data_IF_637064430540
#
_entry.id   IF_637064430540
#
_cell.length_a   1.000
_cell.length_b   1.000
_cell.length_c   1.000
_cell.angle_alpha   90.00
_cell.angle_beta   90.00
_cell.angle_gamma   90.00
#
_symmetry.space_group_name_H-M   'P 1'
#
loop_
_entity.id
_entity.type
_entity.pdbx_description
1 polymer ?
#
# COMPACT_ATOMS: atom_id res chain seq x y z
N UNK A 1 38.70 46.07 -4.52
CA UNK A 1 37.86 44.98 -5.49
C UNK A 1 37.48 43.53 -4.64
N UNK A 2 36.27 43.51 -4.36
CA UNK A 2 35.84 42.62 -3.19
C UNK A 2 35.15 41.07 -4.03
N UNK A 3 35.81 40.02 -4.34
CA UNK A 3 35.32 39.04 -4.95
C UNK A 3 34.11 38.31 -4.54
N UNK A 4 33.12 38.44 -5.14
CA UNK A 4 32.27 37.64 -4.82
C UNK A 4 32.07 35.85 -5.05
N UNK A 5 32.06 35.63 -3.96
CA UNK A 5 31.52 34.01 -3.77
C UNK A 5 30.13 33.58 -4.64
N UNK A 6 30.11 32.85 -4.87
CA UNK A 6 28.82 32.32 -5.35
C UNK A 6 28.11 31.38 -4.26
N UNK A 7 27.46 31.99 -3.82
CA UNK A 7 26.57 30.53 -2.61
C UNK A 7 26.14 29.65 -3.92
N UNK A 8 26.50 28.22 -3.90
CA UNK A 8 25.55 27.53 -4.55
C UNK A 8 24.84 26.58 -3.21
N UNK A 9 23.87 27.41 -3.22
CA UNK A 9 22.60 26.72 -2.09
C UNK A 9 22.12 25.50 -2.95
N UNK A 10 22.78 24.34 -2.67
CA UNK A 10 22.09 23.37 -2.88
C UNK A 10 20.48 22.89 -1.91
N UNK A 11 19.93 23.57 -2.87
CA UNK A 11 18.36 22.83 -2.36
C UNK A 11 18.36 21.38 -2.47
N UNK A 12 18.59 20.75 -1.56
CA UNK A 12 18.15 19.21 -1.40
C UNK A 12 17.44 19.23 -0.94
N UNK A 13 16.26 18.63 -1.45
CA UNK A 13 14.81 18.01 -1.55
C UNK A 13 15.06 17.15 -0.81
N UNK A 14 14.56 17.90 0.68
CA UNK A 14 13.78 17.23 2.13
C UNK A 14 12.93 16.16 1.34
N UNK A 15 13.16 15.10 1.28
CA UNK A 15 12.24 14.13 1.23
C UNK A 15 11.54 13.90 2.24
N UNK A 16 10.41 14.69 2.70
CA UNK A 16 9.63 14.51 3.90
C UNK A 16 8.87 13.66 3.92
N UNK A 17 9.22 12.50 4.11
CA UNK A 17 7.72 11.55 4.55
C UNK A 17 7.11 11.77 5.80
N UNK A 18 6.87 12.61 6.52
CA UNK A 18 6.21 13.61 7.74
C UNK A 18 4.85 12.94 6.86
N UNK A 19 4.14 12.92 6.06
CA UNK A 19 2.56 13.39 5.86
C UNK A 19 1.98 11.74 5.42
N UNK A 20 2.13 10.29 6.07
CA UNK A 20 2.01 9.35 5.58
C UNK A 20 1.52 8.62 7.16
N UNK A 21 0.42 9.13 7.66
CA UNK A 21 -0.85 8.39 8.46
C UNK A 21 -1.66 7.19 7.43
N UNK A 22 -0.69 6.92 5.86
CA UNK A 22 -1.78 6.18 5.37
C UNK A 22 -1.18 4.65 4.93
N UNK A 23 -2.02 3.84 5.34
CA UNK A 23 -1.71 2.67 4.85
C UNK A 23 -1.05 2.13 3.67
N UNK A 24 0.39 1.80 3.61
CA UNK A 24 1.47 1.49 1.95
C UNK A 24 0.39 0.92 0.90
N UNK A 25 0.43 0.74 0.12
CA UNK A 25 -0.22 0.22 -1.15
C UNK A 25 0.61 0.62 -2.05
N UNK A 26 0.71 -0.15 -3.64
CA UNK A 26 1.95 -0.19 -4.19
C UNK A 26 2.16 1.67 -4.57
N UNK A 27 1.47 2.41 -5.09
CA UNK A 27 2.24 3.94 -5.03
C UNK A 27 2.84 4.01 -3.80
N UNK A 28 2.71 4.43 -2.47
CA UNK A 28 3.57 4.30 -1.17
C UNK A 28 4.98 3.92 -1.78
N UNK A 29 4.84 2.20 -2.15
CA UNK A 29 6.22 1.51 -2.05
C UNK A 29 6.95 1.96 -3.51
N UNK A 30 6.36 2.23 -4.33
CA UNK A 30 7.23 2.90 -5.37
C UNK A 30 7.74 4.14 -5.28
N UNK A 31 7.11 5.08 -4.71
CA UNK A 31 7.55 5.96 -4.14
C UNK A 31 9.17 5.94 -3.05
N UNK A 32 8.55 5.24 -2.03
CA UNK A 32 9.56 4.64 -1.15
C UNK A 32 11.27 3.85 -2.19
N UNK A 33 10.89 3.09 -3.50
CA UNK A 33 12.06 2.50 -3.90
C UNK A 33 12.53 3.65 -4.43
N UNK A 34 11.70 4.24 -5.46
CA UNK A 34 12.46 5.47 -5.97
C UNK A 34 13.73 6.44 -4.79
N UNK A 35 13.19 6.70 -4.14
CA UNK A 35 13.94 7.46 -2.77
C UNK A 35 15.34 6.46 -2.15
N UNK A 36 14.70 5.51 -1.85
CA UNK A 36 16.13 4.16 -1.22
C UNK A 36 16.86 4.35 -2.71
N UNK A 37 16.63 3.92 -3.61
CA UNK A 37 17.21 3.90 -5.25
C UNK A 37 18.68 5.30 -5.48
N UNK A 38 17.77 6.19 -5.38
CA UNK A 38 18.14 7.54 -5.49
C UNK A 38 19.32 7.38 -4.27
N UNK A 39 19.13 7.16 -3.05
CA UNK A 39 19.78 7.66 -1.87
C UNK A 39 21.71 6.30 -1.56
N UNK A 40 20.99 5.19 -2.54
CA UNK A 40 21.94 3.60 -2.24
C UNK A 40 22.21 2.77 -2.98
N UNK A 41 21.76 3.00 -4.53
CA UNK A 41 21.96 2.53 -5.74
C UNK A 41 23.30 2.72 -6.01
N UNK A 42 24.97 1.93 -6.31
CA UNK A 42 26.11 2.17 -6.57
C UNK A 42 27.10 2.48 -5.96
N UNK A 43 26.33 2.05 -4.64
CA UNK A 43 27.12 2.82 -2.73
C UNK A 43 27.59 1.60 -1.88
N UNK A 44 28.51 1.37 -1.65
CA UNK A 44 28.92 0.08 -0.57
C UNK A 44 28.22 0.52 0.97
N UNK A 45 27.39 -0.47 1.37
CA UNK A 45 26.94 -0.60 2.33
C UNK A 45 27.84 -0.63 3.12
N UNK A 46 28.08 0.30 4.53
CA UNK A 46 29.13 0.52 5.18
C UNK A 46 29.04 -0.40 6.77
N UNK A 47 27.38 -0.22 6.78
CA UNK A 47 26.66 -1.07 8.11
C UNK A 47 25.38 -1.51 7.59
N UNK A 48 25.08 -2.82 7.88
CA UNK A 48 24.06 -3.37 7.92
C UNK A 48 23.19 -3.81 9.40
N UNK A 49 22.39 -3.27 10.08
CA UNK A 49 22.07 -4.17 11.34
C UNK A 49 20.41 -4.46 10.69
N UNK A 50 20.17 -5.54 11.34
CA UNK A 50 18.62 -6.21 11.32
C UNK A 50 18.40 -7.46 12.65
N UNK A 51 18.15 -6.40 13.37
CA UNK A 51 17.96 -7.51 14.50
C UNK A 51 17.01 -8.51 14.67
N UNK A 52 16.23 -8.95 13.92
CA UNK A 52 14.84 -9.85 13.65
C UNK A 52 15.04 -10.49 12.30
N UNK A 53 16.35 -10.25 11.53
CA UNK A 53 15.90 -10.72 10.05
C UNK A 53 16.33 -12.21 10.13
N UNK A 54 15.62 -12.31 9.33
CA UNK A 54 15.49 -14.20 8.67
C UNK A 54 15.77 -13.93 7.62
N UNK A 55 17.20 -14.93 7.60
CA UNK A 55 18.37 -15.17 6.32
C UNK A 55 19.85 -13.88 6.65
N UNK A 56 20.62 -14.77 5.19
CA UNK A 56 21.83 -14.41 5.40
C UNK A 56 21.86 -12.22 5.94
N UNK A 57 22.74 -12.07 6.07
CA UNK A 57 23.46 -10.42 6.46
C UNK A 57 24.69 -9.97 4.83
N UNK A 58 24.02 -8.88 4.37
CA UNK A 58 25.06 -8.33 3.19
C UNK A 58 26.82 -8.26 4.05
N UNK A 59 27.27 -8.85 3.48
CA UNK A 59 29.02 -8.25 3.87
C UNK A 59 29.39 -6.54 4.01
N UNK A 60 30.03 -6.05 4.97
CA UNK A 60 30.02 -4.62 4.66
C UNK A 60 31.65 -4.37 3.71
N UNK A 61 30.81 -3.82 2.85
CA UNK A 61 31.67 -2.87 1.36
C UNK A 61 30.82 -3.61 -0.10
N UNK A 62 29.93 -4.53 0.39
CA UNK A 62 29.20 -4.90 -0.73
C UNK A 62 28.30 -3.40 -1.66
N UNK A 63 27.50 -3.50 -3.00
CA UNK A 63 27.28 -2.74 -2.95
C UNK A 63 25.97 -2.54 -3.34
N UNK A 64 25.10 -1.63 -3.03
CA UNK A 64 23.66 -2.22 -3.63
C UNK A 64 23.77 -1.33 -5.02
N UNK A 65 23.16 -2.49 -5.86
CA UNK A 65 23.11 -2.56 -7.29
C UNK A 65 21.74 -2.41 -7.83
N UNK A 66 20.72 -2.45 -6.87
CA UNK A 66 19.56 -2.32 -7.44
C UNK A 66 17.98 -1.91 -6.09
N UNK A 67 17.28 -1.18 -6.33
CA UNK A 67 16.40 -0.91 -5.69
C UNK A 67 14.62 -1.49 -6.49
N UNK A 68 14.17 -1.84 -5.72
CA UNK A 68 12.75 -2.65 -6.72
C UNK A 68 11.44 -2.33 -5.48
N UNK A 69 10.41 -1.96 -6.33
CA UNK A 69 9.01 -2.43 -6.41
C UNK A 69 8.18 -3.23 -6.79
N UNK A 70 7.41 -3.79 -6.48
CA UNK A 70 6.55 -5.05 -7.09
C UNK A 70 5.15 -5.19 -6.26
N UNK A 71 4.37 -4.20 -6.38
CA UNK A 71 2.71 -4.04 -6.15
C UNK A 71 3.23 -3.10 -4.15
N UNK A 72 3.49 -4.36 -3.34
CA UNK A 72 3.97 -3.91 -1.83
C UNK A 72 4.90 -4.66 -1.73
N UNK A 73 5.75 -5.28 -2.49
CA UNK A 73 6.92 -5.50 -1.51
C UNK A 73 7.77 -4.26 -1.89
N UNK A 74 8.82 -4.30 -1.20
CA UNK A 74 10.38 -3.49 -1.88
C UNK A 74 11.93 -4.67 -1.59
N UNK A 75 11.78 -4.33 -2.77
CA UNK A 75 13.42 -5.22 -2.75
C UNK A 75 14.59 -4.55 -3.22
N UNK A 76 15.92 -4.94 -2.02
CA UNK A 76 17.14 -4.69 -2.47
C UNK A 76 18.48 -4.98 -2.72
N UNK A 77 18.87 -5.59 -3.80
CA UNK A 77 19.46 -6.08 -4.23
C UNK A 77 21.15 -5.90 -4.04
N UNK A 78 22.10 -6.60 -3.74
CA UNK A 78 23.32 -6.40 -3.54
C UNK A 78 23.83 -6.90 -4.79
N UNK A 79 25.36 -6.38 -5.12
CA UNK A 79 26.45 -6.64 -6.14
C UNK A 79 26.76 -8.70 -6.14
N UNK A 80 26.33 -9.05 -4.85
CA UNK A 80 26.60 -10.26 -4.44
C UNK A 80 25.10 -11.34 -4.63
N UNK A 81 24.10 -10.91 -5.63
CA UNK A 81 23.09 -11.50 -5.66
C UNK A 81 22.40 -11.74 -3.86
N UNK A 82 22.37 -11.36 -3.08
CA UNK A 82 21.76 -10.89 -1.91
C UNK A 82 20.76 -10.54 -2.33
N UNK A 83 19.54 -10.06 -1.92
CA UNK A 83 18.24 -9.62 -1.91
C UNK A 83 17.90 -9.31 -0.34
N UNK A 84 17.34 -8.54 0.13
CA UNK A 84 16.48 -8.25 1.56
C UNK A 84 15.49 -7.60 1.00
N UNK A 85 14.24 -8.13 0.97
CA UNK A 85 12.90 -8.07 0.91
C UNK A 85 12.20 -7.12 2.26
N UNK A 86 11.32 -7.04 1.53
CA UNK A 86 10.60 -6.12 3.16
C UNK A 86 8.88 -6.00 2.00
N UNK A 87 7.97 -6.22 3.12
CA UNK A 87 6.91 -5.88 3.34
C UNK A 87 6.46 -4.98 4.46
N UNK A 88 5.56 -3.70 4.23
CA UNK A 88 5.34 -2.59 5.26
C UNK A 88 4.20 -3.40 5.98
N UNK A 89 2.63 -4.05 5.23
CA UNK A 89 1.30 -4.19 5.76
C UNK A 89 1.07 -3.37 6.47
N UNK A 90 0.33 -2.70 7.13
CA UNK A 90 0.03 -1.34 8.20
C UNK A 90 0.92 -0.94 8.55
N UNK A 91 1.86 -1.09 9.03
CA UNK A 91 2.65 -0.48 10.36
C UNK A 91 3.97 0.09 9.61
N UNK A 92 4.49 -0.45 8.57
CA UNK A 92 5.92 -0.37 8.27
C UNK A 92 6.17 0.66 7.54
N UNK A 93 7.68 1.14 7.68
CA UNK A 93 7.92 1.91 6.57
C UNK A 93 9.49 2.47 6.74
N UNK A 94 9.80 3.04 5.35
CA UNK A 94 11.30 3.10 5.26
C UNK A 94 11.23 4.79 5.75
N UNK A 95 12.45 5.16 6.33
CA UNK A 95 13.33 6.58 6.18
C UNK A 95 14.71 6.39 5.75
N UNK A 96 14.73 7.72 5.45
CA UNK A 96 16.17 8.02 4.64
C UNK A 96 16.48 9.67 5.57
N UNK A 97 18.13 8.94 6.46
CA UNK A 97 18.27 9.90 6.96
C UNK A 97 19.77 10.39 6.69
N UNK A 98 20.64 11.85 6.39
CA UNK A 98 22.39 12.01 6.49
C UNK A 98 22.73 11.14 7.92
N UNK A 99 24.12 10.75 7.57
CA UNK A 99 24.39 10.22 8.52
C UNK A 99 24.81 11.73 9.72
N UNK A 100 24.85 10.89 10.39
CA UNK A 100 24.85 11.72 11.98
C UNK A 100 23.13 12.35 12.14
N UNK A 101 22.50 12.18 10.99
CA UNK A 101 20.66 12.67 11.64
C UNK A 101 20.32 12.24 12.59
N UNK A 102 19.18 12.93 13.14
CA UNK A 102 18.47 11.97 14.37
C UNK A 102 17.59 11.59 13.91
N UNK A 103 17.46 10.18 14.36
CA UNK A 103 15.96 9.42 13.20
C UNK A 103 14.83 10.23 14.47
N UNK A 104 13.71 9.87 13.05
CA UNK A 104 12.26 10.56 13.94
C UNK A 104 11.69 9.14 14.46
N UNK A 105 11.85 8.51 14.68
CA UNK A 105 11.62 7.26 15.65
C UNK A 105 12.75 6.48 16.21
N UNK A 106 11.77 5.93 17.59
CA UNK A 106 12.71 5.22 18.01
C UNK A 106 13.17 4.23 17.86
N UNK A 107 14.96 4.16 18.40
CA UNK A 107 15.53 2.75 17.95
C UNK A 107 15.42 1.67 17.91
N UNK A 108 14.57 1.32 18.69
CA UNK A 108 13.33 -0.32 19.09
C UNK A 108 12.72 -0.30 18.36
N UNK A 109 11.99 0.53 17.34
CA UNK A 109 11.11 0.25 16.49
C UNK A 109 12.23 -0.26 15.04
N UNK A 110 13.34 -0.17 15.19
CA UNK A 110 14.12 -0.23 13.61
C UNK A 110 14.35 -1.88 13.17
N UNK A 111 13.84 -2.19 12.37
CA UNK A 111 13.71 -3.36 11.83
C UNK A 111 14.99 -3.81 10.33
N UNK A 112 15.16 -2.81 10.48
CA UNK A 112 16.67 -2.40 9.35
C UNK A 112 17.72 -1.62 9.41
N UNK A 113 18.69 -1.54 9.55
CA UNK A 113 19.49 -0.16 9.06
C UNK A 113 20.58 -0.27 8.26
N UNK A 114 21.07 0.20 6.55
CA UNK A 114 21.31 0.19 6.04
C UNK A 114 21.87 1.66 5.77
N UNK A 115 23.59 1.71 6.12
CA UNK A 115 24.33 2.85 6.39
C UNK A 115 25.01 2.42 4.88
N UNK A 116 25.48 3.52 3.81
CA UNK A 116 26.15 4.50 2.95
C UNK A 116 26.75 4.99 3.46
N UNK A 117 28.00 5.86 2.38
CA UNK A 117 28.69 6.72 3.03
C UNK A 117 28.07 8.07 3.19
N UNK A 118 26.96 8.44 2.66
CA UNK A 118 26.29 9.75 3.14
C UNK A 118 24.68 9.56 3.58
N UNK A 119 24.07 8.34 3.75
CA UNK A 119 22.82 7.83 3.63
C UNK A 119 22.84 6.90 4.95
N UNK A 120 21.76 7.50 5.71
CA UNK A 120 21.39 5.85 6.11
C UNK A 120 19.74 5.89 6.00
N UNK A 121 19.19 4.71 5.56
CA UNK A 121 18.14 4.29 5.38
C UNK A 121 17.54 3.21 6.13
N UNK A 122 16.58 3.66 7.54
CA UNK A 122 16.18 2.84 7.83
C UNK A 122 14.41 2.47 7.64
N UNK A 123 13.93 1.00 8.12
CA UNK A 123 13.76 0.51 7.93
C UNK A 123 12.33 0.11 9.29
N UNK A 124 11.24 0.98 10.00
CA UNK A 124 10.47 0.65 11.04
C UNK A 124 9.07 -0.29 10.99
N UNK A 125 9.21 -1.05 12.06
CA UNK A 125 8.17 -1.80 12.12
C UNK A 125 7.68 -2.68 11.10
N UNK A 126 8.36 -2.78 10.10
CA UNK A 126 8.04 -3.81 9.02
C UNK A 126 7.70 -5.00 9.37
N UNK A 127 6.71 -5.88 9.41
CA UNK A 127 6.31 -7.38 9.99
C UNK A 127 7.09 -8.38 9.25
N UNK A 128 7.26 -8.29 7.85
CA UNK A 128 8.35 -9.18 6.96
C UNK A 128 9.77 -8.33 6.99
N UNK A 129 10.53 -8.85 6.97
CA UNK A 129 12.09 -8.50 6.44
C UNK A 129 12.69 -9.69 6.65
N UNK A 130 13.28 -10.38 5.41
CA UNK A 130 13.67 -11.60 5.19
C UNK A 130 15.20 -11.35 4.00
N UNK A 131 16.17 -11.93 3.69
CA UNK A 131 17.26 -12.01 2.93
C UNK A 131 16.97 -13.81 2.64
N UNK A 132 17.43 -13.36 0.90
CA UNK A 132 17.60 -14.67 0.78
C UNK A 132 18.68 -14.57 -1.19
N UNK A 133 18.64 -15.58 -1.05
CA UNK A 133 20.24 -15.79 -2.49
C UNK A 133 18.94 -15.56 -3.72
N UNK A 134 19.51 -14.82 -5.03
CA UNK A 134 18.59 -15.34 -5.82
C UNK A 134 19.78 -16.18 -7.16
N UNK A 135 17.96 -17.74 -7.03
CA UNK A 135 18.65 -18.77 -7.56
C UNK A 135 18.19 -18.76 -8.46
N UNK A 136 16.86 -18.24 -8.69
CA UNK A 136 16.07 -18.19 -9.97
C UNK A 136 15.12 -16.59 -9.88
N UNK A 137 15.48 -16.17 -10.57
CA UNK A 137 14.84 -14.72 -11.58
C UNK A 137 13.34 -14.40 -11.42
N UNK A 138 12.26 -15.30 -11.02
CA UNK A 138 10.84 -15.50 -11.27
C UNK A 138 10.22 -15.85 -10.56
N UNK A 139 10.05 -15.85 -8.93
CA UNK A 139 9.79 -16.43 -7.56
C UNK A 139 10.55 -15.48 -6.32
N UNK A 140 9.21 -14.66 -5.75
CA UNK A 140 9.64 -14.22 -4.60
C UNK A 140 9.81 -15.60 -3.97
N UNK A 141 10.41 -16.74 -2.70
CA UNK A 141 9.94 -17.70 -2.09
C UNK A 141 8.57 -17.72 -1.14
N UNK A 142 8.10 -16.30 -0.71
CA UNK A 142 7.11 -16.51 0.09
C UNK A 142 5.91 -16.10 -0.75
N UNK A 143 6.04 -15.01 -1.42
CA UNK A 143 4.89 -14.70 -2.17
C UNK A 143 4.34 -15.01 -3.33
N UNK A 144 4.67 -16.26 -3.97
CA UNK A 144 4.46 -17.19 -5.28
C UNK A 144 4.26 -16.23 -6.40
N UNK A 145 4.00 -16.21 -7.26
CA UNK A 145 3.78 -15.57 -8.65
C UNK A 145 2.81 -14.27 -8.08
N UNK A 146 3.32 -13.50 -8.06
CA UNK A 146 2.28 -12.27 -8.01
C UNK A 146 1.74 -11.77 -9.74
N UNK A 147 0.78 -11.42 -10.06
CA UNK A 147 0.64 -10.71 -10.82
C UNK A 147 0.42 -8.87 -11.14
N UNK A 148 0.01 -9.00 -12.64
CA UNK A 148 1.01 -7.49 -13.00
C UNK A 148 1.26 -6.54 -12.03
N UNK A 149 2.44 -5.68 -11.78
CA UNK A 149 1.93 -4.14 -10.95
C UNK A 149 1.18 -3.01 -11.80
N UNK A 150 0.49 -2.89 -10.96
CA UNK A 150 -0.34 -1.74 -11.86
C UNK A 150 0.69 -0.65 -11.93
N UNK A 151 1.15 0.16 -11.05
CA UNK A 151 2.25 0.74 -11.36
C UNK A 151 2.77 1.22 -12.22
N UNK A 152 3.49 0.07 -12.76
CA UNK A 152 5.08 -0.31 -13.51
C UNK A 152 4.37 -1.23 -15.26
N UNK A 153 2.95 -1.19 -14.73
CA UNK A 153 2.53 -2.61 -16.30
C UNK A 153 1.89 -1.60 -17.67
N UNK A 154 2.61 -2.57 -18.29
CA UNK A 154 2.70 -1.44 -19.81
C UNK A 154 1.06 -1.92 -20.19
N UNK A 155 0.57 -1.40 -21.39
CA UNK A 155 -0.92 -1.47 -21.88
C UNK A 155 -1.14 -3.02 -21.98
N UNK A 156 -0.38 -3.99 -22.24
CA UNK A 156 -0.71 -5.32 -22.66
C UNK A 156 -0.71 -5.91 -21.56
N UNK A 157 -0.16 -5.49 -20.60
CA UNK A 157 -0.47 -6.29 -19.49
C UNK A 157 -1.43 -5.97 -18.11
N UNK A 158 -1.80 -4.21 -18.45
CA UNK A 158 -2.94 -4.25 -17.92
C UNK A 158 -4.40 -4.53 -18.62
N UNK A 159 -4.48 -4.90 -20.20
CA UNK A 159 -5.43 -5.73 -20.88
C UNK A 159 -5.53 -6.90 -20.22
N UNK A 160 -4.18 -8.00 -20.07
CA UNK A 160 -3.76 -9.23 -19.68
C UNK A 160 -4.79 -9.57 -18.85
N UNK A 161 -4.53 -8.06 -17.17
CA UNK A 161 -4.88 -8.01 -15.77
C UNK A 161 -6.86 -7.87 -16.06
N UNK A 162 -7.17 -7.15 -16.83
CA UNK A 162 -8.31 -7.08 -17.26
C UNK A 162 -9.40 -8.36 -17.33
N UNK A 163 -8.78 -9.26 -18.66
CA UNK A 163 -8.72 -10.54 -18.81
C UNK A 163 -8.77 -11.29 -18.07
N UNK A 164 -7.87 -11.69 -16.93
CA UNK A 164 -7.70 -12.35 -16.00
C UNK A 164 -9.03 -12.22 -14.92
N UNK A 165 -9.03 -10.78 -14.56
CA UNK A 165 -10.15 -10.46 -14.09
C UNK A 165 -11.56 -11.19 -13.89
N UNK A 166 -11.51 -10.56 -15.72
CA UNK A 166 -13.06 -11.30 -16.46
C UNK A 166 -13.08 -12.31 -16.17
N UNK A 167 -11.94 -13.27 -16.47
CA UNK A 167 -11.88 -14.80 -16.25
C UNK A 167 -12.37 -15.49 -14.79
N UNK A 168 -11.94 -14.68 -13.67
CA UNK A 168 -12.27 -15.17 -12.44
C UNK A 168 -12.47 -16.63 -12.35
N UNK A 169 -12.17 -17.29 -11.79
CA UNK A 169 -12.92 -18.84 -12.08
C UNK A 169 -14.09 -19.04 -10.79
N UNK A 170 -13.75 -17.61 -9.56
CA UNK A 170 -15.35 -17.68 -8.67
C UNK A 170 -16.21 -16.60 -9.01
N UNK A 171 -17.48 -17.04 -9.80
CA UNK A 171 -18.36 -15.74 -10.41
C UNK A 171 -18.82 -15.41 -9.36
N UNK A 172 -19.12 -15.21 -8.25
CA UNK A 172 -19.96 -15.35 -7.05
C UNK A 172 -19.34 -14.12 -6.35
N UNK A 173 -17.54 -14.16 -5.89
CA UNK A 173 -16.70 -13.23 -5.26
C UNK A 173 -17.55 -11.95 -5.98
N UNK A 174 -17.14 -11.16 -4.89
CA UNK A 174 -17.84 -9.64 -5.10
C UNK A 174 -16.42 -8.67 -5.68
N UNK A 175 -16.55 -8.16 -6.57
CA UNK A 175 -15.69 -7.40 -6.89
C UNK A 175 -14.75 -6.50 -6.22
N UNK A 176 -15.00 -6.04 -5.38
CA UNK A 176 -14.24 -5.70 -3.84
C UNK A 176 -13.14 -6.40 -3.16
N UNK A 177 -13.82 -8.19 -3.06
CA UNK A 177 -12.56 -8.81 -3.01
C UNK A 177 -11.38 -9.02 -3.38
N UNK A 178 -11.92 -9.47 -5.36
CA UNK A 178 -11.11 -9.47 -6.00
C UNK A 178 -10.17 -8.77 -6.78
N UNK A 179 -10.27 -7.36 -6.57
CA UNK A 179 -9.68 -6.33 -6.66
C UNK A 179 -8.18 -6.50 -5.33
N UNK A 180 -8.59 -6.92 -4.55
CA UNK A 180 -7.21 -7.22 -3.71
C UNK A 180 -6.43 -8.78 -4.02
N UNK A 181 -6.91 -9.23 -4.63
CA UNK A 181 -6.23 -10.24 -5.05
C UNK A 181 -4.68 -9.75 -5.77
N UNK A 182 -3.71 -10.21 -5.21
CA UNK A 182 -2.59 -9.91 -5.48
C UNK A 182 -2.11 -10.92 -6.64
N UNK A 183 -2.67 -12.03 -7.13
CA UNK A 183 -2.23 -13.41 -7.87
C UNK A 183 -2.67 -12.44 -9.31
N UNK A 184 -3.85 -11.57 -9.16
CA UNK A 184 -4.32 -11.16 -10.54
C UNK A 184 -3.71 -10.03 -10.74
N UNK A 185 -3.24 -9.04 -10.11
CA UNK A 185 -2.82 -8.06 -10.61
C UNK A 185 -2.22 -7.34 -9.03
N UNK A 186 -1.32 -6.11 -8.61
CA UNK A 186 -0.71 -5.82 -7.42
C UNK A 186 -0.45 -4.14 -7.64
N UNK A 187 -0.33 -4.09 -6.60
CA UNK A 187 -0.71 -2.80 -5.75
C UNK A 187 -1.96 -2.22 -5.11
N UNK A 188 -2.72 -2.44 -5.70
CA UNK A 188 -4.03 -2.55 -4.96
C UNK A 188 -4.32 -2.67 -3.43
N UNK A 189 -5.04 -2.10 -2.39
CA UNK A 189 -4.79 -2.45 -1.08
C UNK A 189 -6.39 -1.42 -0.95
N UNK A 190 -6.90 -1.25 0.82
CA UNK A 190 -7.98 -1.20 1.12
C UNK A 190 -8.28 0.47 0.63
N UNK A 191 -7.52 0.89 0.46
CA UNK A 191 -7.87 2.69 0.14
C UNK A 191 -7.94 2.29 -1.56
N UNK A 192 -7.23 1.94 -2.34
CA UNK A 192 -7.72 1.72 -3.70
C UNK A 192 -8.58 1.07 -4.52
N UNK A 193 -9.18 0.24 -3.23
CA UNK A 193 -10.21 -0.82 -3.86
C UNK A 193 -11.60 0.13 -3.53
N UNK A 194 -11.70 0.79 -2.52
CA UNK A 194 -12.87 2.30 -2.50
C UNK A 194 -12.57 3.12 -3.02
N UNK A 195 -11.13 4.00 -3.60
CA UNK A 195 -10.94 4.95 -4.87
C UNK A 195 -11.75 4.14 -6.15
N UNK A 196 -11.01 3.35 -6.36
CA UNK A 196 -11.37 2.54 -7.98
C UNK A 196 -12.82 2.06 -8.27
N UNK A 197 -13.48 1.28 -7.13
CA UNK A 197 -15.10 1.55 -7.67
C UNK A 197 -15.85 2.32 -7.08
N UNK A 198 -15.49 3.21 -6.52
CA UNK A 198 -16.30 4.68 -6.39
C UNK A 198 -15.83 5.96 -7.92
N UNK A 199 -14.82 6.00 -8.15
CA UNK A 199 -14.36 6.00 -9.54
C UNK A 199 -14.90 5.79 -10.72
N UNK A 200 -14.62 4.13 -10.52
CA UNK A 200 -16.19 3.38 -11.81
C UNK A 200 -17.47 3.47 -11.93
N UNK A 201 -17.99 4.12 -10.81
CA UNK A 201 -19.21 3.90 -9.92
C UNK A 201 -19.82 2.59 -10.15
N UNK A 202 -18.85 1.48 -10.35
CA UNK A 202 -19.50 0.17 -9.76
C UNK A 202 -19.81 -0.20 -8.17
N UNK A 203 -21.08 -1.11 -8.36
CA UNK A 203 -21.60 -0.93 -6.69
C UNK A 203 -20.19 -2.62 -6.06
N UNK A 204 -19.18 -2.18 -5.14
CA UNK A 204 -18.47 -2.99 -4.23
C UNK A 204 -19.21 -4.04 -4.11
N UNK A 205 -20.63 -4.30 -4.25
CA UNK A 205 -21.62 -6.01 -3.77
C UNK A 205 -21.57 -6.33 -5.05
N UNK A 206 -20.83 -5.92 -6.20
CA UNK A 206 -21.51 -6.97 -7.33
C UNK A 206 -20.30 -7.66 -7.42
N UNK A 207 -21.01 -8.69 -8.16
CA UNK A 207 -20.21 -10.44 -8.40
C UNK A 207 -19.64 -10.10 -9.50
N UNK A 208 -18.41 -10.95 -9.69
CA UNK A 208 -17.40 -10.93 -10.93
C UNK A 208 -18.07 -11.44 -11.97
N UNK A 209 -19.29 -12.37 -11.97
CA UNK A 209 -20.74 -12.76 -12.75
C UNK A 209 -21.28 -11.71 -13.51
N UNK A 210 -21.32 -10.57 -13.06
CA UNK A 210 -21.99 -9.29 -13.32
C UNK A 210 -21.31 -8.36 -14.19
N UNK A 211 -19.96 -8.14 -14.22
CA UNK A 211 -19.32 -7.81 -14.83
C UNK A 211 -18.99 -7.91 -16.51
N UNK A 212 -19.17 -6.47 -17.41
CA UNK A 212 -18.73 -6.96 -18.52
C UNK A 212 -17.52 -6.93 -18.80
N UNK A 213 -16.34 -7.27 -20.23
CA UNK A 213 -15.46 -6.95 -20.45
C UNK A 213 -14.38 -5.47 -20.26
N UNK A 214 -15.85 -4.53 -20.56
CA UNK A 214 -15.29 -2.95 -20.64
C UNK A 214 -15.18 -2.54 -19.01
N UNK A 215 -16.18 -3.06 -17.93
CA UNK A 215 -16.22 -2.85 -16.79
C UNK A 215 -14.73 -3.66 -15.85
N UNK A 216 -14.51 -5.00 -16.43
CA UNK A 216 -13.02 -5.02 -16.22
C UNK A 216 -11.88 -4.14 -16.09
N UNK A 217 -11.86 -4.05 -17.93
CA UNK A 217 -10.81 -2.95 -18.33
C UNK A 217 -11.12 -1.57 -17.44
N UNK A 218 -12.25 -0.84 -17.64
CA UNK A 218 -12.97 0.43 -16.50
C UNK A 218 -12.14 0.23 -15.37
N UNK A 219 -12.05 -0.78 -14.27
CA UNK A 219 -11.51 -1.28 -12.97
C UNK A 219 -10.18 -0.69 -13.28
N UNK A 220 -9.13 -1.56 -13.95
CA UNK A 220 -7.89 -2.39 -14.21
C UNK A 220 -6.99 -0.66 -14.89
N UNK A 221 -7.82 -0.29 -15.77
CA UNK A 221 -6.95 1.27 -16.36
C UNK A 221 -7.40 2.24 -14.89
N UNK A 222 -8.31 2.24 -14.56
CA UNK A 222 -8.73 3.46 -13.15
C UNK A 222 -7.38 3.07 -12.21
N UNK A 223 -7.73 1.77 -11.74
CA UNK A 223 -6.26 1.57 -10.74
C UNK A 223 -5.35 2.06 -11.17
N UNK A 224 -4.57 1.78 -12.14
CA UNK A 224 -3.46 1.76 -12.35
C UNK A 224 -3.20 3.41 -12.50
N UNK A 225 -4.37 4.09 -13.18
CA UNK A 225 -4.38 5.90 -13.03
C UNK A 225 -4.18 6.22 -11.72
N UNK A 226 -4.72 6.08 -11.00
CA UNK A 226 -5.05 6.39 -9.48
C UNK A 226 -3.76 6.07 -8.63
N UNK A 227 -3.11 4.66 -8.74
CA UNK A 227 -1.83 4.58 -8.19
C UNK A 227 -0.58 5.52 -8.66
N UNK A 228 -1.04 5.80 -10.02
CA UNK A 228 0.49 6.48 -10.64
C UNK A 228 0.46 8.15 -10.51
N UNK A 229 -1.31 8.18 -10.42
CA UNK A 229 -1.42 9.78 -10.09
C UNK A 229 -1.01 10.43 -8.47
N UNK A 230 -0.36 9.51 -7.91
CA UNK A 230 -0.01 9.62 -6.25
C UNK A 230 1.50 8.97 -6.41
N UNK A 231 2.16 9.07 -7.45
CA UNK A 231 3.37 8.56 -7.12
C UNK A 231 4.21 9.72 -6.90
N UNK A 232 3.93 10.84 -7.11
CA UNK A 232 4.69 12.75 -6.89
C UNK A 232 5.03 12.25 -5.30
N UNK A 233 6.21 12.89 -4.73
CA UNK A 233 6.86 12.72 -3.57
C UNK A 233 6.34 14.05 -2.77
N UNK A 234 5.86 13.82 -1.61
CA UNK A 234 4.98 15.19 -0.60
C UNK A 234 3.81 15.46 -1.13
N UNK A 235 3.16 15.04 -2.25
CA UNK A 235 1.64 15.14 -2.10
C UNK A 235 0.93 14.44 -1.53
N UNK A 236 -0.40 14.45 -0.60
CA UNK A 236 -0.91 13.97 -0.12
C UNK A 236 -2.20 13.05 -0.92
N UNK A 237 -2.30 11.53 -1.26
CA UNK A 237 -3.51 11.19 -1.83
C UNK A 237 -4.79 12.14 -1.21
N UNK A 238 -5.39 12.79 -2.60
CA UNK A 238 -7.05 12.72 -2.90
C UNK A 238 -8.00 11.52 -2.92
N UNK A 239 -8.39 11.37 -1.12
CA UNK A 239 -9.13 10.28 -1.16
C UNK A 239 -10.82 11.07 -1.52
N UNK A 240 -11.72 10.01 -2.17
CA UNK A 240 -13.18 10.51 -2.04
C UNK A 240 -13.87 9.77 -1.27
N UNK A 241 -13.43 8.46 -1.52
CA UNK A 241 -14.60 7.96 -0.31
C UNK A 241 -13.48 7.28 1.07
N UNK A 242 -12.12 6.73 0.73
CA UNK A 242 -11.55 5.76 1.93
C UNK A 242 -11.50 6.72 2.86
N UNK A 243 -11.70 6.41 4.11
CA UNK A 243 -11.71 7.15 5.30
C UNK A 243 -12.98 8.55 5.90
N UNK A 244 -13.88 8.38 4.62
CA UNK A 244 -14.67 9.51 5.12
C UNK A 244 -16.62 9.14 5.12
N UNK A 245 -16.13 7.94 5.73
CA UNK A 245 -17.80 7.54 6.58
C UNK A 245 -18.47 9.09 7.15
N UNK A 246 -19.75 8.80 7.07
CA UNK A 246 -20.44 10.06 7.30
C UNK A 246 -20.49 10.89 6.34
N UNK A 247 -19.59 11.35 5.79
CA UNK A 247 -19.16 12.52 4.86
C UNK A 247 -19.88 12.37 3.51
N UNK A 248 -20.51 14.13 3.02
CA UNK A 248 -20.86 13.45 1.75
C UNK A 248 -20.23 13.42 0.06
N UNK A 249 -21.03 12.45 -0.18
CA UNK A 249 -19.87 12.58 -1.46
C UNK A 249 -19.11 13.28 -2.16
N UNK A 250 -18.59 13.68 -2.96
CA UNK A 250 -18.53 14.97 -3.16
C UNK A 250 -18.81 14.60 -5.30
N UNK A 251 -19.77 13.75 -5.48
CA UNK A 251 -19.97 13.57 -6.97
C UNK A 251 -21.28 13.40 -6.91
N UNK A 252 -22.32 13.18 -5.73
CA UNK A 252 -23.99 13.00 -5.92
C UNK A 252 -24.37 13.90 -4.49
N UNK A 253 -23.70 14.11 -3.52
CA UNK A 253 -24.17 14.46 -2.30
C UNK A 253 -24.86 13.29 -1.01
N UNK A 254 -24.63 12.11 -1.64
CA UNK A 254 -25.38 11.42 -0.72
C UNK A 254 -24.02 10.81 0.53
N UNK A 255 -24.67 10.88 1.40
CA UNK A 255 -23.86 10.28 2.73
C UNK A 255 -23.15 8.99 2.19
N UNK A 256 -21.69 9.45 1.99
CA UNK A 256 -20.62 7.85 2.72
C UNK A 256 -20.70 6.84 3.54
N UNK A 257 -20.77 5.55 3.00
CA UNK A 257 -20.77 4.38 4.46
C UNK A 257 -19.68 3.76 4.19
N UNK A 258 -19.72 2.84 5.18
CA UNK A 258 -18.60 1.84 5.98
C UNK A 258 -18.89 0.98 6.08
N UNK A 259 -18.30 -0.19 5.82
CA UNK A 259 -19.21 -1.61 5.87
C UNK A 259 -17.28 -2.66 5.75
N UNK A 260 -17.68 -3.84 6.83
CA UNK A 260 -16.37 -4.36 6.76
C UNK A 260 -16.90 -5.61 5.78
N UNK A 261 -16.11 -6.20 5.11
CA UNK A 261 -16.51 -6.91 4.30
C UNK A 261 -15.62 -8.34 3.63
N UNK A 262 -15.75 -9.74 3.51
CA UNK A 262 -14.67 -10.53 3.23
C UNK A 262 -14.18 -11.24 4.58
N UNK A 263 -13.29 -12.51 4.06
CA UNK A 263 -13.60 -13.41 5.38
C UNK A 263 -12.24 -12.45 6.37
N UNK A 264 -11.63 -11.47 5.87
CA UNK A 264 -10.76 -10.72 6.75
C UNK A 264 -11.62 -9.34 7.33
N UNK A 265 -12.38 -9.40 6.92
CA UNK A 265 -13.46 -8.17 7.66
C UNK A 265 -12.86 -6.74 7.17
N UNK A 266 -12.51 -6.48 6.15
CA UNK A 266 -11.44 -5.47 5.26
C UNK A 266 -12.82 -4.65 5.44
N UNK A 267 -12.23 -3.00 5.83
CA UNK A 267 -13.25 -2.08 6.00
C UNK A 267 -13.08 -1.38 4.56
N UNK A 268 -14.50 -1.07 4.22
CA UNK A 268 -14.49 -0.74 2.89
C UNK A 268 -15.68 0.64 2.80
N UNK A 269 -15.25 1.59 1.88
CA UNK A 269 -15.53 2.53 1.68
C UNK A 269 -16.62 2.78 0.86
N UNK A 270 -17.66 3.23 0.65
CA UNK A 270 -18.79 3.29 -0.97
C UNK A 270 -19.39 4.75 -0.61
N UNK A 271 -20.09 4.98 -1.86
CA UNK A 271 -21.30 5.44 -2.08
C UNK A 271 -22.48 5.09 -2.40
N UNK A 272 -23.58 4.94 -1.71
CA UNK A 272 -24.76 4.24 -1.94
C UNK A 272 -25.67 5.01 -3.31
N UNK A 273 -25.42 6.35 -3.20
CA UNK A 273 -26.12 7.14 -4.26
C UNK A 273 -25.74 7.07 -5.66
N UNK A 274 -24.23 6.40 -5.63
CA UNK A 274 -23.64 6.88 -7.38
C UNK A 274 -22.66 5.76 -7.45
N UNK A 275 -22.59 4.58 -6.78
CA UNK A 275 -22.20 3.16 -7.02
C UNK A 275 -22.65 2.36 -7.71
N UNK A 276 -23.78 2.96 -8.10
CA UNK A 276 -25.38 1.44 -8.19
C UNK A 276 -24.82 0.55 -9.52
N UNK A 277 -23.70 0.67 -10.34
CA UNK A 277 -23.95 -0.16 -11.63
C UNK A 277 -23.39 -1.44 -11.12
N UNK A 278 -24.23 -2.47 -11.69
CA UNK A 278 -24.18 -4.00 -11.01
C UNK A 278 -24.76 -4.36 -9.39
N UNK A 279 -25.59 -3.11 -9.22
CA UNK A 279 -25.80 -3.32 -7.41
C UNK A 279 -26.20 -4.58 -7.62
N UNK A 280 -26.30 -5.29 -6.57
CA UNK A 280 -27.53 -6.78 -6.58
C UNK A 280 -28.72 -6.59 -6.24
N UNK A 281 -30.03 -6.56 -6.69
CA UNK A 281 -31.04 -6.52 -6.05
C UNK A 281 -31.32 -6.84 -4.91
N UNK A 282 -31.43 -5.72 -3.79
CA UNK A 282 -31.88 -6.06 -2.64
C UNK A 282 -32.89 -7.34 -2.29
N UNK A 283 -31.97 -8.29 -2.27
CA UNK A 283 -33.17 -9.26 -1.30
C UNK A 283 -33.29 -8.69 0.21
N UNK A 284 -34.15 -8.54 0.43
CA UNK A 284 -34.13 -7.92 2.45
C UNK A 284 -33.71 -9.06 2.93
N UNK A 285 -31.98 -8.71 3.43
CA UNK A 285 -31.71 -10.04 4.46
C UNK A 285 -32.81 -9.95 5.35
N UNK A 286 -32.98 -11.47 5.70
CA UNK A 286 -33.36 -11.19 7.04
C UNK A 286 -32.56 -10.68 7.97
N UNK A 287 -33.66 -9.77 8.68
CA UNK A 287 -32.99 -8.86 9.97
C UNK A 287 -32.01 -10.08 11.01
N UNK A 288 -30.59 -10.23 11.16
CA UNK A 288 -30.24 -10.87 11.73
C UNK A 288 -30.19 -10.96 13.14
N UNK A 289 -31.35 -10.98 13.92
CA UNK A 289 -31.68 -10.28 15.55
C UNK A 289 -30.26 -10.16 16.43
N UNK A 290 -29.43 -10.88 15.92
CA UNK A 290 -28.33 -11.03 16.77
C UNK A 290 -27.18 -9.61 16.47
N UNK A 291 -27.40 -9.02 15.17
CA UNK A 291 -27.06 -7.63 14.77
C UNK A 291 -27.79 -6.55 15.51
N UNK A 292 -28.87 -6.96 15.94
CA UNK A 292 -29.80 -5.70 16.62
C UNK A 292 -29.77 -5.73 17.94
N UNK A 293 -29.26 -7.00 18.46
CA UNK A 293 -29.19 -7.18 19.80
C UNK A 293 -28.18 -6.09 20.22
N UNK A 294 -28.45 -5.14 21.55
CA UNK A 294 -27.50 -4.53 21.76
C UNK A 294 -26.19 -5.68 22.62
N UNK A 295 -25.06 -5.24 22.58
CA UNK A 295 -23.96 -5.85 22.79
C UNK A 295 -24.13 -6.22 24.74
N UNK A 296 -24.22 -7.32 25.26
CA UNK A 296 -23.95 -7.65 26.40
C UNK A 296 -23.62 -6.59 27.79
N UNK A 297 -24.27 -6.34 28.68
CA UNK A 297 -23.53 -5.35 29.52
C UNK A 297 -21.84 -5.73 29.89
N UNK A 298 -21.33 -7.28 29.92
CA UNK A 298 -19.84 -7.29 30.24
C UNK A 298 -19.00 -6.74 28.85
N UNK A 299 -19.23 -6.97 27.54
CA UNK A 299 -19.28 -6.19 26.37
C UNK A 299 -19.41 -4.86 26.11
N UNK A 300 -20.25 -4.30 26.93
CA UNK A 300 -20.20 -2.58 26.89
C UNK A 300 -19.45 -1.90 27.39
N UNK A 301 -18.98 -2.78 28.96
CA UNK A 301 -17.58 -2.14 29.36
C UNK A 301 -16.17 -2.36 28.45
N UNK A 302 -16.38 -3.45 28.20
CA UNK A 302 -14.95 -4.08 27.49
C UNK A 302 -14.61 -2.81 26.40
N UNK A 303 -16.26 -2.30 25.85
CA UNK A 303 -15.61 -1.73 24.67
C UNK A 303 -15.77 -0.27 24.80
N UNK A 304 -16.24 0.21 26.54
CA UNK A 304 -16.19 1.85 26.80
C UNK A 304 -14.88 1.35 27.74
N UNK A 305 -13.84 0.93 27.68
CA UNK A 305 -12.95 1.08 28.62
C UNK A 305 -11.55 0.94 27.41
N UNK A 306 -11.79 0.97 25.67
CA UNK A 306 -10.86 1.02 25.03
C UNK A 306 -10.48 2.17 24.29
N UNK A 307 -9.17 2.26 24.36
CA UNK A 307 -8.47 3.87 24.41
C UNK A 307 -8.82 4.92 23.44
N UNK A 308 -9.68 4.79 22.30
CA UNK A 308 -9.97 5.24 20.99
C UNK A 308 -11.52 6.20 21.29
N UNK A 309 -11.98 6.17 22.35
CA UNK A 309 -13.09 6.40 23.23
C UNK A 309 -12.69 7.35 23.62
N UNK A 310 -11.80 7.71 24.15
CA UNK A 310 -11.60 9.07 25.57
C UNK A 310 -10.96 10.23 25.06
N UNK A 311 -11.60 10.55 23.43
CA UNK A 311 -11.45 11.81 23.14
C UNK A 311 -12.22 12.32 22.56
N UNK A 312 -13.64 12.23 23.10
CA UNK A 312 -14.82 13.01 22.40
C UNK A 312 -15.67 13.54 23.43
N UNK A 313 -14.94 13.48 24.61
CA UNK A 313 -15.33 14.61 25.37
C UNK A 313 -14.85 15.66 26.41
N UNK A 314 -14.37 16.43 25.54
CA UNK A 314 -13.86 17.76 26.35
C UNK A 314 -13.29 18.73 25.14
#
# INVERSE_FOLDING_TARGET
>A
MRRHRPRVVSRAARLDFRSIGAVPEGDTIHRTAAALRTALVGRPTRRFDAPRLFGPKPAPGRVVELVEAHGKHLEIRWDDGLVLHTHMRMSGSWHLYRVGEPWQRPQGQARVVIQVPEWVAVCFNAPVVETYRELNTQRHPRSGRLGADLVSATIPELENAARMLYGYHDRELLVSEALLDQHLFCGVGNVYRSEVLWATQISPFAKIGALEPADCKQLITTAARLLRGNLRAGEPRSLMAYGRNGQPCQRCGDTLRVRRVGDQARVLYWCAGCQTVHEPVRVAEPSNPLLEMDPHPAARRFLADLPWRRTETG
#
